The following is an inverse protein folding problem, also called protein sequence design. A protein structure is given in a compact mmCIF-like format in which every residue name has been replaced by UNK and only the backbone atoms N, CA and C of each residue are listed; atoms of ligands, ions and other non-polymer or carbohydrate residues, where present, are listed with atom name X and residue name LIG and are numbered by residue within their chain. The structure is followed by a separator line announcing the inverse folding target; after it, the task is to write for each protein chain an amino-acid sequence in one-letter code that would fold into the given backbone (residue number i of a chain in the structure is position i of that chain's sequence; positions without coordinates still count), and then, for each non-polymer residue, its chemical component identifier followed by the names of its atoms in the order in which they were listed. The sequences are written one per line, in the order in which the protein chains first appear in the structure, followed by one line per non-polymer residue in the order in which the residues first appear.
data_IF_270697244827
#
_entry.id   IF_270697244827
#
_cell.length_a   1.000
_cell.length_b   1.000
_cell.length_c   1.000
_cell.angle_alpha   90.00
_cell.angle_beta   90.00
_cell.angle_gamma   90.00
#
_symmetry.space_group_name_H-M   'P 1'
#
loop_
_entity.id
_entity.type
_entity.pdbx_description
1 polymer ?
#
# COMPACT_ATOMS: atom_id res chain seq x y z
N UNK A 1 14.85 -15.30 21.27
CA UNK A 1 14.29 -13.93 20.76
C UNK A 1 14.75 -13.96 19.54
N UNK A 2 14.38 -14.45 18.48
CA UNK A 2 15.18 -14.36 17.48
C UNK A 2 14.56 -12.67 16.49
N UNK A 3 15.40 -12.35 15.79
CA UNK A 3 15.45 -11.24 14.96
C UNK A 3 14.07 -10.73 13.99
N UNK A 4 13.28 -12.22 14.04
CA UNK A 4 12.08 -12.17 13.79
C UNK A 4 11.32 -11.71 15.23
N UNK A 5 11.20 -12.00 16.12
CA UNK A 5 10.71 -11.79 17.50
C UNK A 5 10.92 -10.10 17.95
N UNK A 6 11.75 -10.32 17.80
CA UNK A 6 11.86 -8.43 17.85
C UNK A 6 11.64 -7.11 16.56
N UNK A 7 11.25 -7.76 15.44
CA UNK A 7 10.86 -7.11 14.50
C UNK A 7 8.91 -6.96 14.58
N UNK A 8 8.42 -8.38 15.11
CA UNK A 8 6.94 -7.87 15.37
C UNK A 8 6.62 -7.36 16.53
N UNK A 9 7.56 -7.43 17.83
CA UNK A 9 7.12 -6.63 18.74
C UNK A 9 7.25 -5.34 18.47
N UNK A 10 8.24 -4.82 17.63
CA UNK A 10 8.28 -3.08 17.12
C UNK A 10 7.15 -3.13 16.09
N UNK A 11 6.66 -3.66 15.19
CA UNK A 11 5.53 -3.63 14.23
C UNK A 11 4.41 -3.51 15.44
N UNK A 12 4.11 -4.05 16.51
CA UNK A 12 3.45 -3.68 17.63
C UNK A 12 3.05 -2.57 17.78
N UNK A 13 4.19 -1.73 18.46
CA UNK A 13 4.71 -0.67 18.59
C UNK A 13 4.68 0.69 17.83
N UNK A 14 5.02 0.65 16.93
CA UNK A 14 5.47 1.59 15.53
C UNK A 14 4.44 1.47 14.45
N UNK A 15 3.78 0.25 14.36
CA UNK A 15 3.54 -0.41 13.07
C UNK A 15 4.54 -0.61 11.99
N UNK A 16 3.94 -1.10 11.08
CA UNK A 16 5.04 -1.64 9.52
C UNK A 16 4.29 -3.16 8.96
N UNK A 17 5.04 -3.08 8.17
CA UNK A 17 4.83 -4.61 7.57
C UNK A 17 6.70 -5.69 7.68
N UNK A 18 6.63 -6.75 8.05
CA UNK A 18 7.30 -7.45 7.94
C UNK A 18 7.57 -8.05 6.61
N UNK A 19 8.81 -7.95 6.30
CA UNK A 19 9.34 -8.74 5.06
C UNK A 19 10.31 -9.96 5.58
N UNK A 20 10.48 -10.85 5.30
CA UNK A 20 11.31 -12.05 5.59
C UNK A 20 11.61 -12.43 4.30
N UNK A 21 12.97 -12.97 3.84
CA UNK A 21 13.33 -13.55 3.19
C UNK A 21 13.01 -14.94 2.62
N UNK A 22 12.80 -15.31 1.25
CA UNK A 22 12.42 -16.52 0.85
C UNK A 22 13.38 -17.38 0.86
N UNK A 23 13.64 -19.22 1.43
CA UNK A 23 14.93 -19.66 0.97
C UNK A 23 14.23 -20.93 0.48
N UNK A 24 13.51 -20.62 -0.34
CA UNK A 24 12.63 -21.95 -0.91
C UNK A 24 13.61 -22.25 -2.05
N UNK A 25 14.37 -21.60 -2.67
CA UNK A 25 15.22 -22.03 -3.69
C UNK A 25 16.69 -22.65 -2.97
N UNK A 26 17.10 -22.59 -1.65
CA UNK A 26 18.15 -23.18 -1.04
C UNK A 26 18.02 -24.36 -0.74
N UNK A 27 18.69 -25.49 -1.05
CA UNK A 27 18.97 -26.64 -1.22
C UNK A 27 18.90 -26.98 0.43
N UNK A 28 18.01 -28.08 1.08
CA UNK A 28 17.86 -28.30 2.27
C UNK A 28 19.23 -28.58 3.32
N UNK A 29 20.54 -29.16 2.30
CA UNK A 29 21.63 -29.94 2.48
C UNK A 29 22.40 -28.82 3.42
N UNK A 30 21.88 -27.26 2.84
CA UNK A 30 22.78 -25.86 3.05
C UNK A 30 22.22 -25.39 4.26
N UNK A 31 20.99 -26.06 4.96
CA UNK A 31 20.02 -25.13 6.03
C UNK A 31 20.44 -25.92 7.21
N UNK A 32 21.40 -24.71 8.18
CA UNK A 32 21.87 -25.08 9.18
C UNK A 32 20.64 -25.93 10.43
N UNK A 33 20.91 -26.18 11.54
CA UNK A 33 20.15 -26.11 12.55
C UNK A 33 19.34 -24.88 12.91
N UNK A 34 19.71 -24.35 13.01
CA UNK A 34 19.58 -23.30 14.00
C UNK A 34 18.61 -22.28 12.63
N UNK A 35 17.23 -22.08 13.19
CA UNK A 35 16.79 -21.16 12.03
C UNK A 35 16.86 -19.84 11.83
N UNK A 36 17.57 -19.75 10.63
CA UNK A 36 17.99 -18.89 9.98
C UNK A 36 16.80 -18.00 9.69
N UNK A 37 16.62 -16.59 9.29
CA UNK A 37 15.35 -15.58 9.23
C UNK A 37 15.52 -14.47 9.19
N UNK A 38 16.81 -14.01 8.90
CA UNK A 38 17.15 -12.34 7.76
C UNK A 38 17.59 -12.60 6.87
N UNK A 39 17.23 -11.80 5.80
CA UNK A 39 18.00 -11.35 4.60
C UNK A 39 19.83 -11.71 4.35
N UNK A 40 20.58 -11.29 5.98
CA UNK A 40 21.95 -11.49 6.30
C UNK A 40 21.96 -13.29 5.64
N UNK A 41 21.45 -13.91 6.56
CA UNK A 41 21.35 -15.29 6.19
C UNK A 41 20.95 -16.03 5.24
N UNK A 42 20.52 -15.45 4.13
CA UNK A 42 20.07 -15.53 2.73
C UNK A 42 21.13 -15.18 1.94
N UNK A 43 21.86 -14.18 1.71
CA UNK A 43 22.99 -13.48 1.18
C UNK A 43 24.27 -15.01 1.69
N UNK A 44 24.47 -15.13 2.97
CA UNK A 44 25.45 -15.88 3.24
C UNK A 44 25.14 -17.14 2.02
N UNK A 45 24.00 -17.97 2.49
CA UNK A 45 24.13 -18.76 1.40
C UNK A 45 23.86 -18.84 -0.10
N UNK A 46 23.38 -17.71 -0.71
CA UNK A 46 23.18 -17.69 -1.83
C UNK A 46 25.16 -17.46 -1.93
N UNK A 47 25.61 -16.93 -1.64
CA UNK A 47 27.62 -16.95 -1.94
C UNK A 47 27.73 -18.45 -2.18
N UNK A 48 27.45 -19.19 -0.84
CA UNK A 48 27.77 -20.65 -0.33
C UNK A 48 27.99 -21.41 -2.17
N UNK A 49 26.10 -20.88 -2.06
CA UNK A 49 25.81 -21.62 -3.43
C UNK A 49 26.47 -21.25 -4.88
N UNK A 50 28.07 -20.22 -4.67
CA UNK A 50 28.42 -20.08 -5.82
C UNK A 50 27.97 -18.46 -6.54
N UNK A 51 26.96 -18.57 -5.89
CA UNK A 51 26.66 -16.66 -6.90
C UNK A 51 27.62 -15.68 -6.20
N UNK A 52 27.83 -15.03 -7.35
CA UNK A 52 28.10 -13.64 -7.22
C UNK A 52 27.67 -12.58 -6.18
N UNK A 53 28.47 -11.75 -5.98
CA UNK A 53 28.08 -10.76 -4.65
C UNK A 53 26.94 -9.74 -5.52
N UNK A 54 27.09 -9.67 -6.62
CA UNK A 54 25.83 -8.86 -7.34
C UNK A 54 24.60 -9.84 -7.51
N UNK A 55 24.93 -10.69 -8.23
CA UNK A 55 23.67 -11.23 -8.08
C UNK A 55 22.93 -12.04 -6.88
N UNK A 56 23.48 -12.42 -6.18
CA UNK A 56 22.54 -12.25 -4.78
C UNK A 56 22.27 -11.04 -4.31
N UNK A 57 22.68 -10.15 -4.35
CA UNK A 57 22.22 -9.01 -3.69
C UNK A 57 20.89 -8.41 -5.00
N UNK A 58 21.10 -8.95 -6.00
CA UNK A 58 19.60 -8.46 -7.19
C UNK A 58 18.65 -9.54 -6.38
N UNK A 59 19.14 -10.84 -6.03
CA UNK A 59 18.07 -12.05 -5.76
C UNK A 59 17.36 -11.37 -4.56
N UNK A 60 17.86 -10.62 -3.73
CA UNK A 60 17.81 -10.20 -2.52
C UNK A 60 16.85 -8.97 -2.99
N UNK A 61 17.18 -7.93 -3.60
CA UNK A 61 16.49 -6.76 -4.56
C UNK A 61 15.09 -7.37 -4.88
N UNK A 62 15.03 -8.37 -5.11
CA UNK A 62 13.92 -8.54 -6.25
C UNK A 62 12.72 -9.18 -4.83
N UNK A 63 13.19 -9.76 -4.07
CA UNK A 63 12.48 -10.23 -2.64
C UNK A 63 11.94 -9.23 -1.79
N UNK A 64 12.79 -8.16 -2.23
CA UNK A 64 12.67 -6.57 -1.09
C UNK A 64 11.48 -5.77 -2.06
N UNK A 65 11.50 -6.35 -3.35
CA UNK A 65 10.81 -5.41 -4.75
C UNK A 65 9.06 -5.95 -4.60
N UNK A 66 7.88 -5.49 -3.77
CA UNK A 66 6.71 -5.92 -3.62
C UNK A 66 6.50 -5.79 -5.50
N UNK A 67 6.02 -6.75 -5.93
CA UNK A 67 5.59 -6.96 -7.15
C UNK A 67 4.15 -6.89 -7.44
N UNK A 68 4.17 -5.90 -8.97
CA UNK A 68 2.78 -5.20 -8.99
C UNK A 68 2.00 -6.15 -9.05
N UNK A 69 0.54 -5.30 -8.36
CA UNK A 69 -0.34 -6.47 -8.58
C UNK A 69 -1.65 -5.89 -9.59
N UNK A 70 -2.21 -6.81 -10.19
CA UNK A 70 -3.23 -6.17 -11.37
C UNK A 70 -4.18 -5.76 -10.81
N UNK A 71 -4.76 -4.43 -11.67
CA UNK A 71 -5.59 -3.19 -11.10
C UNK A 71 -6.88 -3.37 -10.70
N UNK A 72 -7.34 -4.35 -10.73
CA UNK A 72 -8.85 -5.35 -10.86
C UNK A 72 -8.56 -6.10 -9.15
N UNK A 73 -7.80 -6.42 -9.15
CA UNK A 73 -7.31 -7.28 -7.47
C UNK A 73 -7.08 -6.31 -6.64
N UNK A 74 -6.78 -5.16 -6.83
CA UNK A 74 -6.26 -4.63 -5.69
C UNK A 74 -8.05 -4.03 -4.68
N UNK A 75 -8.58 -3.53 -5.44
CA UNK A 75 -9.53 -3.64 -4.34
C UNK A 75 -10.30 -4.60 -3.43
N UNK A 76 -10.27 -5.47 -3.86
CA UNK A 76 -10.55 -6.89 -3.10
C UNK A 76 -9.90 -7.41 -2.35
N UNK A 77 -8.35 -6.93 -2.62
CA UNK A 77 -7.28 -7.60 -1.54
C UNK A 77 -7.48 -6.63 -0.60
N UNK A 78 -7.90 -4.85 -0.51
CA UNK A 78 -7.89 -4.13 0.44
C UNK A 78 -8.99 -4.45 1.09
N UNK A 79 -10.23 -5.07 0.57
CA UNK A 79 -11.67 -5.69 1.21
C UNK A 79 -10.62 -6.37 2.65
N UNK A 80 -10.15 -7.35 1.95
CA UNK A 80 -9.71 -8.63 2.73
C UNK A 80 -8.55 -8.06 4.09
N UNK A 81 -8.01 -7.04 3.56
CA UNK A 81 -7.18 -6.65 4.85
C UNK A 81 -8.05 -5.44 5.77
N UNK A 82 -8.95 -4.97 5.42
CA UNK A 82 -9.80 -3.88 6.37
C UNK A 82 -10.12 -5.23 7.53
N UNK A 83 -10.01 -4.57 8.74
CA UNK A 83 -10.36 -5.27 10.02
C UNK A 83 -11.50 -3.95 10.28
N UNK A 84 -11.90 -4.79 11.36
CA UNK A 84 -13.46 -3.77 12.06
C UNK A 84 -12.56 -3.05 12.98
N UNK A 85 -12.66 -1.61 13.10
CA UNK A 85 -12.41 -0.52 13.25
C UNK A 85 -13.66 0.12 14.63
N UNK A 86 -13.13 0.24 15.67
CA UNK A 86 -14.07 1.14 16.78
C UNK A 86 -13.93 2.44 16.78
N UNK A 87 -15.24 2.93 15.59
CA UNK A 87 -15.41 4.01 15.62
C UNK A 87 -15.42 5.33 16.51
N UNK A 88 -15.87 4.69 17.61
CA UNK A 88 -16.06 5.48 19.01
C UNK A 88 -14.85 6.18 19.20
N UNK A 89 -14.09 5.29 19.30
CA UNK A 89 -12.32 5.30 19.66
C UNK A 89 -11.53 6.61 18.60
N UNK A 90 -11.43 6.26 17.32
CA UNK A 90 -11.20 6.83 16.48
C UNK A 90 -11.82 8.60 16.07
N UNK A 91 -13.24 8.62 16.60
CA UNK A 91 -14.15 9.91 16.58
C UNK A 91 -13.78 10.99 17.90
N UNK A 92 -13.25 10.40 18.67
CA UNK A 92 -12.86 11.34 19.99
C UNK A 92 -14.29 11.33 20.55
N UNK A 93 -15.30 10.56 20.17
CA UNK A 93 -16.51 11.50 20.95
C UNK A 93 -16.86 10.85 22.58
N UNK A 94 -16.97 11.68 23.27
CA UNK A 94 -17.51 11.32 24.32
C UNK A 94 -18.23 10.02 24.27
N UNK A 95 -18.56 8.73 25.69
CA UNK A 95 -19.82 8.08 25.78
C UNK A 95 -20.63 8.04 25.50
N UNK A 96 -21.73 8.99 25.94
CA UNK A 96 -23.38 9.88 25.83
C UNK A 96 -23.37 10.08 24.75
N UNK A 97 -22.71 11.04 23.77
CA UNK A 97 -23.11 11.02 22.17
C UNK A 97 -22.99 9.88 21.26
N UNK A 98 -24.19 10.23 20.64
CA UNK A 98 -24.02 9.67 19.53
C UNK A 98 -23.26 9.49 18.27
N UNK A 99 -22.88 8.79 17.57
CA UNK A 99 -22.15 8.49 16.28
C UNK A 99 -22.87 8.99 14.75
N UNK A 100 -22.37 9.85 14.25
CA UNK A 100 -23.55 10.60 13.00
C UNK A 100 -22.50 10.12 12.09
N UNK A 101 -23.88 10.01 10.94
CA UNK A 101 -22.99 9.60 9.62
C UNK A 101 -21.73 9.80 8.99
N UNK A 102 -21.31 11.47 9.71
CA UNK A 102 -20.59 11.62 9.08
C UNK A 102 -19.42 11.61 9.52
N UNK A 103 -18.90 10.96 10.85
CA UNK A 103 -17.49 10.11 11.31
C UNK A 103 -17.48 9.08 10.50
N UNK A 104 -18.55 8.08 10.75
CA UNK A 104 -18.58 7.14 9.99
C UNK A 104 -17.50 7.08 8.45
N UNK A 105 -18.04 7.91 7.88
CA UNK A 105 -18.00 8.37 6.46
C UNK A 105 -16.69 8.67 6.34
N UNK A 106 -16.28 9.91 7.20
CA UNK A 106 -14.36 10.43 7.33
C UNK A 106 -13.92 9.02 7.80
N UNK A 107 -13.94 8.48 8.85
CA UNK A 107 -13.10 7.44 9.53
C UNK A 107 -12.93 6.49 8.36
N UNK A 108 -14.05 6.08 7.89
CA UNK A 108 -13.66 4.60 6.77
C UNK A 108 -12.72 5.25 5.52
N UNK A 109 -13.10 6.60 4.87
CA UNK A 109 -11.70 6.64 3.76
C UNK A 109 -10.46 6.91 4.38
N UNK A 110 -10.30 7.60 5.25
CA UNK A 110 -8.80 7.49 5.93
C UNK A 110 -8.67 6.24 6.39
N UNK A 111 -9.12 5.08 6.46
CA UNK A 111 -8.47 3.88 7.02
C UNK A 111 -8.27 3.19 5.33
N UNK A 112 -9.08 3.41 4.78
CA UNK A 112 -8.84 2.84 3.12
C UNK A 112 -7.92 3.38 2.91
N UNK A 113 -7.59 4.49 2.91
CA UNK A 113 -6.40 5.56 2.65
C UNK A 113 -4.76 5.18 3.26
N UNK A 114 -5.19 5.09 4.81
CA UNK A 114 -3.96 4.77 5.40
C UNK A 114 -3.49 3.20 5.00
N UNK A 115 -4.59 2.46 4.74
CA UNK A 115 -4.30 0.84 4.55
C UNK A 115 -3.56 0.47 3.27
N UNK A 116 -4.33 1.55 2.16
CA UNK A 116 -3.97 1.61 0.63
C UNK A 116 -2.14 1.85 0.89
N UNK A 117 -1.52 2.84 1.43
CA UNK A 117 -0.32 3.42 1.53
C UNK A 117 0.44 2.79 2.37
N UNK A 118 0.20 1.77 3.53
CA UNK A 118 0.94 0.91 4.07
C UNK A 118 1.35 -0.42 3.16
N UNK A 119 0.25 -0.34 2.17
CA UNK A 119 1.00 -1.50 1.21
C UNK A 119 1.47 -1.02 -0.04
N UNK A 120 2.03 0.26 0.09
CA UNK A 120 2.29 0.51 -1.26
C UNK A 120 1.38 1.08 -2.37
N UNK A 121 0.14 1.03 -2.01
CA UNK A 121 -0.73 1.29 -2.52
C UNK A 121 -1.53 2.59 -2.79
N UNK A 122 -2.01 3.23 -3.76
CA UNK A 122 -2.78 4.45 -3.62
C UNK A 122 -3.90 4.42 -4.78
N UNK A 123 -4.82 5.23 -3.99
CA UNK A 123 -6.13 5.83 -4.73
C UNK A 123 -5.83 7.37 -4.36
N UNK A 124 -6.39 7.56 -5.40
CA UNK A 124 -6.60 9.35 -6.03
C UNK A 124 -7.33 10.16 -7.02
N UNK A 125 -7.87 11.05 -6.36
CA UNK A 125 -8.90 11.83 -7.54
C UNK A 125 -7.65 12.40 -8.54
N UNK A 126 -7.76 12.30 -9.78
CA UNK A 126 -7.24 13.41 -10.65
C UNK A 126 -8.49 14.11 -11.55
N UNK A 127 -8.83 15.21 -11.56
CA UNK A 127 -9.63 16.14 -12.07
C UNK A 127 -10.89 15.68 -12.21
N UNK A 128 -11.63 15.17 -12.81
CA UNK A 128 -13.14 14.03 -12.93
C UNK A 128 -12.73 12.62 -12.80
N UNK A 129 -11.63 12.20 -13.32
CA UNK A 129 -11.10 10.55 -12.83
C UNK A 129 -10.77 9.69 -11.89
N UNK A 130 -10.75 9.24 -11.12
CA UNK A 130 -10.06 7.94 -10.25
C UNK A 130 -9.10 7.13 -10.78
N UNK A 131 -8.18 7.39 -10.15
CA UNK A 131 -7.10 6.58 -10.56
C UNK A 131 -6.31 5.81 -9.35
N UNK A 132 -6.30 4.37 -9.17
CA UNK A 132 -5.49 3.12 -8.47
C UNK A 132 -3.88 2.79 -9.14
N UNK A 133 -3.26 2.50 -8.20
CA UNK A 133 -2.12 2.22 -7.95
C UNK A 133 -1.37 1.25 -7.74
N UNK A 134 -1.09 0.03 -8.25
CA UNK A 134 -0.75 -0.97 -8.05
C UNK A 134 0.82 -1.44 -7.45
N UNK A 135 1.65 -0.52 -7.00
CA UNK A 135 2.66 -0.57 -6.58
C UNK A 135 4.10 -0.37 -8.07
N UNK A 136 3.30 -0.34 -9.05
CA UNK A 136 3.99 0.24 -10.31
C UNK A 136 3.95 1.28 -11.36
N UNK A 137 2.21 1.16 -11.97
CA UNK A 137 1.53 2.07 -12.63
C UNK A 137 0.53 2.08 -12.10
N UNK A 138 -0.21 3.40 -12.83
CA UNK A 138 -1.24 3.80 -12.43
C UNK A 138 -2.64 3.46 -13.67
N UNK A 139 -3.82 2.76 -13.13
CA UNK A 139 -5.09 2.21 -14.01
C UNK A 139 -6.12 3.42 -13.27
N UNK A 140 -7.10 3.44 -14.41
CA UNK A 140 -8.37 4.08 -13.96
C UNK A 140 -9.65 3.20 -13.28
N UNK A 141 -10.28 3.79 -12.64
CA UNK A 141 -11.26 2.77 -11.97
C UNK A 141 -12.49 3.45 -12.43
N UNK A 142 -13.63 2.85 -12.53
CA UNK A 142 -14.71 3.29 -12.99
C UNK A 142 -15.52 3.76 -11.48
N UNK A 143 -16.17 4.73 -11.58
CA UNK A 143 -16.64 5.29 -10.14
C UNK A 143 -17.99 4.51 -9.99
N UNK A 144 -18.70 3.90 -10.20
CA UNK A 144 -19.41 2.90 -9.86
C UNK A 144 -19.03 1.69 -9.25
N UNK A 145 -17.60 1.08 -10.07
CA UNK A 145 -16.49 0.40 -9.18
C UNK A 145 -16.26 0.59 -7.91
N UNK A 146 -15.27 1.87 -7.46
CA UNK A 146 -15.48 2.48 -6.60
C UNK A 146 -16.20 2.58 -5.44
N UNK A 147 -17.66 3.21 -5.74
CA UNK A 147 -18.27 3.09 -4.99
C UNK A 147 -19.35 2.09 -4.22
N UNK A 148 -18.61 0.99 -5.22
CA UNK A 148 -19.60 -0.21 -4.57
C UNK A 148 -18.43 -0.56 -3.64
N UNK A 149 -16.88 -0.77 -4.14
CA UNK A 149 -15.79 -0.71 -3.20
C UNK A 149 -16.06 -0.12 -1.40
N UNK A 150 -16.26 1.64 -1.92
CA UNK A 150 -16.38 1.85 -0.53
C UNK A 150 -17.84 1.37 0.40
N UNK A 151 -18.41 1.13 -0.24
CA UNK A 151 -19.84 0.64 1.22
C UNK A 151 -19.45 -1.07 1.19
N UNK A 152 -18.53 -1.53 0.34
CA UNK A 152 -18.29 -3.19 0.84
C UNK A 152 -17.02 -3.00 1.92
N UNK A 153 -16.56 -1.68 1.83
CA UNK A 153 -15.13 -1.32 3.27
C UNK A 153 -15.87 -1.11 4.65
N UNK A 154 -16.87 -0.21 4.18
CA UNK A 154 -17.65 0.52 5.45
C UNK A 154 -18.50 -0.72 6.06
N UNK A 155 -18.76 -1.68 5.34
CA UNK A 155 -19.33 -2.96 5.88
C UNK A 155 -18.30 -3.92 6.48
N UNK A 156 -17.40 -4.00 5.91
CA UNK A 156 -15.92 -4.86 6.72
C UNK A 156 -15.61 -4.35 7.69
N UNK A 157 -15.56 -2.64 8.05
CA UNK A 157 -15.17 -2.29 8.88
C UNK A 157 -16.20 -2.11 10.05
N UNK A 158 -17.16 -2.63 9.91
CA UNK A 158 -18.28 -2.97 11.13
C UNK A 158 -19.75 -1.94 11.14
N UNK A 159 -19.59 -1.34 10.19
CA UNK A 159 -21.10 -0.53 9.29
C UNK A 159 -22.24 -1.01 9.31
N UNK A 160 -23.47 -0.71 9.59
CA UNK A 160 -24.36 -1.75 9.75
C UNK A 160 -24.85 -1.84 8.00
N UNK A 161 -25.12 -3.09 7.88
CA UNK A 161 -25.34 -3.27 6.29
C UNK A 161 -26.30 -2.50 5.17
N UNK A 162 -27.58 -2.10 6.42
CA UNK A 162 -28.64 -1.26 5.64
C UNK A 162 -27.97 -0.05 5.29
N UNK A 163 -27.22 0.62 6.40
CA UNK A 163 -26.47 2.09 6.46
C UNK A 163 -25.62 2.15 5.09
N UNK A 164 -24.66 1.26 4.57
CA UNK A 164 -23.91 1.06 4.11
C UNK A 164 -23.74 0.85 2.22
N UNK A 165 -25.16 -0.07 2.43
CA UNK A 165 -25.84 -0.13 1.37
C UNK A 165 -26.48 0.96 0.66
N UNK A 166 -27.30 1.60 1.32
CA UNK A 166 -28.39 2.56 1.13
C UNK A 166 -27.45 3.35 0.06
N UNK A 167 -28.06 4.01 -0.86
CA UNK A 167 -27.49 4.80 -2.58
C UNK A 167 -26.85 6.12 -1.43
N UNK A 168 -28.08 6.91 -0.92
CA UNK A 168 -27.43 8.42 -0.58
C UNK A 168 -26.36 7.75 0.61
N UNK A 169 -26.37 7.33 1.20
CA UNK A 169 -25.00 6.87 1.89
C UNK A 169 -23.83 6.26 0.77
N UNK A 170 -23.62 5.84 0.08
CA UNK A 170 -22.50 5.49 -0.96
C UNK A 170 -22.41 6.71 -1.68
N UNK A 171 -23.01 7.48 -2.10
CA UNK A 171 -22.92 9.09 -2.87
C UNK A 171 -22.01 9.86 -1.70
N UNK A 172 -22.71 10.10 -0.68
CA UNK A 172 -21.68 10.52 0.45
C UNK A 172 -20.31 10.09 0.15
N UNK A 173 -20.23 8.68 0.56
CA UNK A 173 -18.91 8.58 1.03
C UNK A 173 -18.33 8.56 -0.13
N UNK A 174 -18.48 8.37 -1.47
CA UNK A 174 -18.29 8.63 -2.54
C UNK A 174 -17.34 10.30 -2.82
N UNK A 175 -18.55 11.21 -2.53
CA UNK A 175 -17.67 12.83 -2.39
C UNK A 175 -16.95 13.06 -1.20
N UNK A 176 -17.63 12.12 -0.56
CA UNK A 176 -15.91 12.48 1.10
C UNK A 176 -14.87 12.02 0.27
N UNK A 177 -14.54 10.93 0.08
CA UNK A 177 -13.67 10.35 -1.07
C UNK A 177 -12.75 11.46 -2.18
N UNK A 178 -13.83 11.90 -2.92
CA UNK A 178 -13.50 12.82 -3.82
C UNK A 178 -12.72 13.99 -2.97
N UNK A 179 -13.34 14.53 -1.99
CA UNK A 179 -12.54 15.57 -1.06
C UNK A 179 -11.29 15.12 -0.43
N UNK A 180 -10.93 14.24 0.00
CA UNK A 180 -10.13 13.57 0.66
C UNK A 180 -8.98 12.99 -0.14
N UNK A 181 -9.18 12.52 -0.95
CA UNK A 181 -8.45 11.83 -1.62
C UNK A 181 -7.81 12.69 -2.96
N UNK A 182 -7.58 13.95 -3.08
CA UNK A 182 -7.02 14.92 -4.29
C UNK A 182 -5.61 14.81 -3.87
N UNK A 183 -4.90 14.86 -4.91
CA UNK A 183 -3.41 14.85 -5.11
C UNK A 183 -3.25 15.85 -5.74
N UNK A 184 -1.97 16.59 -4.49
CA UNK A 184 -1.77 18.14 -4.50
C UNK A 184 -0.69 18.05 -6.11
N UNK A 185 -1.75 18.99 -7.01
CA UNK A 185 -0.89 19.09 -7.89
C UNK A 185 0.67 19.23 -7.87
N UNK A 186 1.81 18.49 -7.98
CA UNK A 186 2.71 18.73 -7.68
C UNK A 186 3.51 20.22 -8.90
N UNK A 187 3.76 21.53 -8.22
CA UNK A 187 4.13 22.26 -8.91
C UNK A 187 5.24 21.89 -10.24
N UNK A 188 4.90 22.21 -11.57
CA UNK A 188 5.63 21.53 -12.89
C UNK A 188 6.72 22.42 -12.31
N UNK A 189 7.98 21.85 -12.73
CA UNK A 189 9.22 22.38 -12.72
C UNK A 189 9.34 22.90 -14.43
N UNK A 190 9.41 23.75 -15.07
CA UNK A 190 8.39 24.52 -15.90
C UNK A 190 9.90 23.66 -17.39
N UNK A 191 11.07 22.88 -17.27
CA UNK A 191 11.47 22.40 -17.70
C UNK A 191 11.96 21.11 -18.37
N UNK A 192 11.32 20.07 -17.38
CA UNK A 192 11.16 18.79 -17.34
C UNK A 192 10.16 17.55 -18.02
N UNK A 193 10.63 17.06 -19.02
CA UNK A 193 9.64 15.97 -19.01
C UNK A 193 10.05 14.52 -18.22
N UNK A 194 9.24 14.44 -17.02
CA UNK A 194 9.36 12.80 -16.46
C UNK A 194 8.96 11.69 -17.43
N UNK A 195 9.72 11.02 -17.63
CA UNK A 195 9.32 9.47 -18.39
C UNK A 195 10.00 8.87 -17.49
N UNK A 196 8.57 7.73 -16.98
CA UNK A 196 9.15 6.64 -16.05
C UNK A 196 9.18 5.33 -16.81
N UNK A 197 10.91 4.63 -16.62
CA UNK A 197 11.35 3.69 -17.41
C UNK A 197 11.70 2.50 -15.89
N UNK A 198 11.34 1.39 -16.20
CA UNK A 198 11.46 0.32 -15.71
C UNK A 198 13.06 0.39 -14.70
N UNK A 199 14.31 1.52 -15.30
CA UNK A 199 15.20 1.09 -14.75
C UNK A 199 15.62 2.82 -14.15
N UNK A 200 14.54 3.91 -13.88
CA UNK A 200 14.42 4.91 -13.40
C UNK A 200 14.03 5.95 -14.39
N UNK A 201 13.94 7.08 -13.59
CA UNK A 201 12.98 8.70 -14.33
C UNK A 201 14.26 8.91 -15.56
N UNK A 202 13.83 9.43 -16.35
CA UNK A 202 14.81 9.64 -17.70
C UNK A 202 14.46 11.59 -17.80
N UNK A 203 15.01 12.44 -16.94
CA UNK A 203 14.85 13.88 -17.56
C UNK A 203 15.60 13.88 -18.69
N UNK A 204 14.47 14.48 -19.63
CA UNK A 204 15.08 15.31 -21.33
C UNK A 204 15.03 16.69 -20.97
N UNK A 205 16.53 17.00 -21.16
CA UNK A 205 16.82 18.13 -21.74
C UNK A 205 18.37 18.77 -20.88
N UNK A 206 18.99 18.92 -22.32
CA UNK A 206 20.40 19.32 -22.25
C UNK A 206 21.51 18.58 -21.35
N UNK A 207 20.86 17.84 -20.70
CA UNK A 207 22.30 17.59 -19.58
C UNK A 207 21.67 16.16 -18.54
N UNK A 208 22.00 15.11 -19.35
CA UNK A 208 21.85 13.57 -18.25
C UNK A 208 22.15 13.60 -17.09
N UNK A 209 21.01 13.69 -16.23
CA UNK A 209 21.47 13.48 -14.65
C UNK A 209 20.21 12.34 -14.15
N UNK A 210 21.17 11.03 -13.41
CA UNK A 210 19.82 10.11 -13.37
C UNK A 210 19.77 10.52 -11.87
N UNK A 211 18.75 10.64 -11.11
CA UNK A 211 18.24 10.38 -9.11
C UNK A 211 17.55 9.89 -8.98
N UNK A 212 17.54 9.37 -7.60
CA UNK A 212 16.97 8.51 -7.20
C UNK A 212 15.36 8.25 -7.22
N UNK A 213 14.47 7.77 -7.06
CA UNK A 213 12.99 7.24 -7.10
C UNK A 213 12.32 8.06 -5.94
N UNK A 214 11.39 8.62 -6.01
CA UNK A 214 10.54 9.19 -4.37
C UNK A 214 9.38 9.06 -4.80
N UNK A 215 8.98 8.15 -3.88
CA UNK A 215 7.87 7.37 -3.97
C UNK A 215 6.43 8.69 -3.73
N UNK A 216 5.66 8.33 -4.28
CA UNK A 216 4.15 9.44 -4.42
C UNK A 216 4.56 10.35 -4.79
N UNK A 217 4.79 10.81 -6.08
CA UNK A 217 4.94 12.02 -6.83
C UNK A 217 4.78 12.18 -8.28
N UNK A 218 3.30 12.64 -9.00
CA UNK A 218 3.41 12.83 -10.28
C UNK A 218 4.64 13.63 -10.54
#
# INVERSE_FOLDING_TARGET
MTSEDNALQAIALVGGCLCLPDFSNIPETLRPEIKRSDYNDLLVLLMELGKSRVEALNILKNQLVAKPKLHNQILSELIKKIKPVNFRLLAEVDDEKELRNSHFQIITIEQVLAIAKSNRWGICKNHDFVYIYNGEYWGLIDTDELKSFLGEACEAMGVDKFAARYFNFREQLYKQFIALANLPTPTPKNDAVLINLKNGKQITNCKRILSQFIDNKF
#
